data_IF_281976636457
#
_entry.id   IF_281976636457
#
_cell.length_a   1.000
_cell.length_b   1.000
_cell.length_c   1.000
_cell.angle_alpha   90.00
_cell.angle_beta   90.00
_cell.angle_gamma   90.00
#
_symmetry.space_group_name_H-M   'P 1'
#
loop_
_entity.id
_entity.type
_entity.pdbx_description
1 polymer ?
#
# COMPACT_ATOMS: atom_id res chain seq x y z
N UNK A 1 -3.51 33.82 11.71
CA UNK A 1 -3.37 33.52 10.51
C UNK A 1 -4.09 33.22 10.32
N UNK A 2 -4.66 34.54 8.35
CA UNK A 2 -5.52 34.10 7.86
C UNK A 2 -5.66 32.66 7.11
N UNK A 3 -6.41 32.09 7.33
CA UNK A 3 -7.06 30.86 6.21
C UNK A 3 -6.63 31.39 4.94
N UNK A 4 -5.23 30.53 3.91
CA UNK A 4 -5.53 30.98 2.46
C UNK A 4 -6.58 29.68 2.26
N UNK A 5 -7.73 30.13 1.41
CA UNK A 5 -8.47 29.55 0.95
C UNK A 5 -8.42 28.90 -0.40
N UNK A 6 -7.41 27.74 -0.06
CA UNK A 6 -6.96 27.20 -1.54
C UNK A 6 -8.29 26.08 -1.64
N UNK A 7 -8.48 26.26 -3.16
CA UNK A 7 -10.08 26.04 -3.41
C UNK A 7 -9.27 24.21 -3.51
N UNK A 8 -9.63 23.69 -2.95
CA UNK A 8 -9.27 21.86 -3.11
C UNK A 8 -10.62 21.33 -4.06
N UNK A 9 -9.33 21.15 -5.09
CA UNK A 9 -10.71 19.81 -5.87
C UNK A 9 -11.30 18.70 -5.21
N UNK A 10 -12.17 17.99 -5.73
CA UNK A 10 -12.74 16.30 -5.22
C UNK A 10 -11.16 15.67 -5.19
N UNK A 11 -10.50 15.61 -5.80
CA UNK A 11 -9.53 14.68 -6.21
C UNK A 11 -8.69 15.09 -4.91
N UNK A 12 -8.10 16.30 -4.78
CA UNK A 12 -7.77 16.48 -3.47
C UNK A 12 -8.32 16.35 -2.00
N UNK A 13 -9.78 16.51 -2.48
CA UNK A 13 -10.26 15.79 -1.19
C UNK A 13 -9.82 14.46 -0.82
N UNK A 14 -10.69 13.58 -1.99
CA UNK A 14 -10.46 12.07 -2.04
C UNK A 14 -8.59 11.77 -1.56
N UNK A 15 -7.71 12.44 -1.96
CA UNK A 15 -6.18 11.99 -1.57
C UNK A 15 -5.99 12.39 -0.07
N UNK A 16 -6.75 13.29 0.56
CA UNK A 16 -6.00 14.06 1.81
C UNK A 16 -6.98 12.85 2.86
N UNK A 17 -8.26 12.13 2.47
CA UNK A 17 -9.34 11.56 3.01
C UNK A 17 -8.21 10.48 2.67
N UNK A 18 -7.97 9.56 1.89
CA UNK A 18 -7.20 8.58 1.64
C UNK A 18 -5.59 8.72 2.74
N UNK A 19 -5.55 9.41 2.69
CA UNK A 19 -3.97 9.74 3.39
C UNK A 19 -4.55 9.40 5.23
N UNK A 20 -5.44 9.86 5.30
CA UNK A 20 -5.83 9.99 6.51
C UNK A 20 -6.45 9.11 7.10
N UNK A 21 -7.23 7.75 6.19
CA UNK A 21 -7.61 6.84 6.34
C UNK A 21 -6.18 5.10 6.59
N UNK A 22 -4.85 5.64 6.04
CA UNK A 22 -3.65 4.85 5.05
C UNK A 22 -3.01 4.66 6.70
N UNK A 23 -2.76 6.20 6.64
CA UNK A 23 -1.55 6.47 7.65
C UNK A 23 -2.16 6.61 8.99
N UNK A 24 -3.39 6.48 9.59
CA UNK A 24 -4.10 6.51 10.79
C UNK A 24 -4.17 5.30 10.76
N UNK A 25 -4.04 4.37 10.00
CA UNK A 25 -4.37 3.15 10.37
C UNK A 25 -6.21 2.59 10.49
N UNK A 26 -6.55 3.62 9.57
CA UNK A 26 -8.21 3.70 10.10
C UNK A 26 -8.98 2.19 9.45
N UNK A 27 -10.26 1.86 9.97
CA UNK A 27 -11.21 1.30 8.91
C UNK A 27 -11.30 2.13 7.97
N UNK A 28 -11.63 1.93 6.54
CA UNK A 28 -12.36 2.44 5.20
C UNK A 28 -13.94 3.35 6.06
N UNK A 29 -14.26 2.06 6.56
CA UNK A 29 -15.73 2.64 7.01
C UNK A 29 -15.66 4.11 7.46
N UNK A 30 -14.52 4.36 8.47
CA UNK A 30 -14.43 5.41 9.27
C UNK A 30 -15.21 6.52 8.37
N UNK A 31 -15.10 6.79 7.01
CA UNK A 31 -15.57 7.53 5.99
C UNK A 31 -17.32 8.09 6.38
N UNK A 32 -17.75 6.99 6.13
CA UNK A 32 -19.52 6.99 6.76
C UNK A 32 -19.97 6.82 7.95
N UNK A 33 -18.97 7.23 8.96
CA UNK A 33 -19.19 7.31 10.20
C UNK A 33 -19.53 9.04 10.81
N UNK A 34 -20.51 9.17 11.48
CA UNK A 34 -21.12 10.15 12.03
C UNK A 34 -20.18 10.91 12.45
N UNK A 35 -19.16 11.13 13.03
CA UNK A 35 -17.98 11.84 13.56
C UNK A 35 -17.36 12.40 12.49
N UNK A 36 -17.46 11.54 11.57
CA UNK A 36 -16.13 12.04 10.28
C UNK A 36 -17.20 12.72 9.33
N UNK A 37 -18.17 12.46 9.11
CA UNK A 37 -19.52 13.00 7.84
C UNK A 37 -19.45 14.77 8.89
N UNK A 38 -19.86 14.50 10.35
CA UNK A 38 -20.24 15.91 10.65
C UNK A 38 -18.84 16.84 10.37
N UNK A 39 -17.26 16.22 10.73
CA UNK A 39 -16.57 16.96 10.67
C UNK A 39 -16.52 17.79 9.31
N UNK A 40 -17.02 16.65 7.77
CA UNK A 40 -16.52 17.01 6.55
C UNK A 40 -17.63 17.82 6.35
N UNK A 41 -18.87 17.98 6.76
CA UNK A 41 -20.02 18.69 6.57
C UNK A 41 -19.40 20.33 7.57
N UNK A 42 -18.70 20.46 8.10
CA UNK A 42 -17.81 22.12 8.47
C UNK A 42 -17.09 22.06 7.33
N UNK A 43 -15.66 21.28 7.60
CA UNK A 43 -14.58 21.37 7.17
C UNK A 43 -15.16 21.96 4.99
N UNK A 44 -15.83 20.96 4.39
CA UNK A 44 -16.05 21.01 2.92
C UNK A 44 -17.14 20.48 3.14
N UNK A 45 -18.31 21.69 3.00
CA UNK A 45 -19.86 20.94 2.95
C UNK A 45 -20.28 20.82 1.51
N UNK A 46 -19.49 20.85 0.53
CA UNK A 46 -19.58 20.33 -1.02
C UNK A 46 -18.87 19.51 -0.97
N UNK A 47 -18.63 18.64 -0.30
CA UNK A 47 -17.49 17.15 -0.80
C UNK A 47 -18.09 16.04 0.38
N UNK A 48 -19.59 16.03 0.99
CA UNK A 48 -20.17 15.41 1.80
C UNK A 48 -20.29 13.89 1.20
N UNK A 49 -20.40 13.78 -0.12
CA UNK A 49 -20.79 12.36 -0.82
C UNK A 49 -19.72 12.05 -0.96
N UNK A 50 -18.45 11.70 -0.68
CA UNK A 50 -17.57 10.83 -0.48
C UNK A 50 -17.93 9.55 -0.04
N UNK A 51 -17.97 8.21 -1.17
CA UNK A 51 -18.47 7.03 -0.56
C UNK A 51 -16.81 6.27 -0.17
N UNK A 52 -16.89 4.94 0.87
CA UNK A 52 -15.88 3.90 0.80
C UNK A 52 -14.94 3.69 -0.68
N UNK A 53 -16.62 3.49 -1.40
CA UNK A 53 -15.76 3.05 -3.08
C UNK A 53 -14.86 3.98 -3.72
N UNK A 54 -15.05 5.18 -3.66
CA UNK A 54 -14.33 6.16 -3.79
C UNK A 54 -12.94 6.23 -3.25
N UNK A 55 -12.95 6.13 -1.47
CA UNK A 55 -11.85 6.28 -1.34
C UNK A 55 -10.61 5.03 -1.45
N UNK A 56 -11.81 4.05 -1.58
CA UNK A 56 -10.84 2.19 -1.81
C UNK A 56 -10.05 2.80 -3.35
N UNK A 57 -10.94 3.42 -4.12
CA UNK A 57 -10.50 3.45 -5.55
C UNK A 57 -9.36 4.16 -5.21
N UNK A 58 -8.87 5.42 -4.85
CA UNK A 58 -7.99 6.09 -4.88
C UNK A 58 -6.96 5.44 -3.75
N UNK A 59 -7.00 4.79 -3.11
CA UNK A 59 -6.15 4.13 -2.02
C UNK A 59 -5.43 3.02 -3.05
N UNK A 60 -6.28 2.19 -4.01
CA UNK A 60 -6.03 1.40 -4.59
C UNK A 60 -4.91 2.20 -5.96
N UNK A 61 -5.52 2.88 -6.55
CA UNK A 61 -4.83 3.73 -7.40
C UNK A 61 -2.88 4.31 -7.03
N UNK A 62 -3.61 4.78 -5.62
CA UNK A 62 -2.66 5.40 -4.87
C UNK A 62 -0.94 4.40 -4.54
N UNK A 63 -1.32 3.24 -4.50
CA UNK A 63 -0.80 1.79 -4.30
C UNK A 63 -0.10 1.48 -5.68
N UNK A 64 -1.00 0.97 -6.94
CA UNK A 64 -0.72 1.04 -8.00
C UNK A 64 1.06 1.61 -8.55
N UNK A 65 0.38 3.19 -8.25
CA UNK A 65 1.39 4.35 -8.60
C UNK A 65 2.61 3.85 -8.23
N UNK A 66 2.80 3.53 -6.55
CA UNK A 66 3.60 3.49 -5.69
C UNK A 66 4.59 2.16 -5.96
N UNK A 67 3.59 1.11 -6.26
CA UNK A 67 4.24 -0.02 -6.36
C UNK A 67 5.20 -0.25 -8.03
N UNK A 68 4.64 0.41 -8.92
CA UNK A 68 5.36 1.17 -10.52
C UNK A 68 6.47 1.75 -10.10
N UNK A 69 6.80 2.93 -8.92
CA UNK A 69 7.79 3.37 -8.39
C UNK A 69 8.64 2.80 -8.01
N UNK A 70 8.12 1.58 -7.38
CA UNK A 70 9.14 0.70 -6.79
C UNK A 70 9.88 0.03 -7.93
N UNK A 71 8.67 -0.73 -8.68
CA UNK A 71 9.89 -0.99 -10.00
C UNK A 71 10.73 -0.87 -10.60
N UNK A 72 10.39 0.65 -10.94
CA UNK A 72 11.79 1.48 -11.51
C UNK A 72 12.77 1.84 -10.29
N UNK A 73 12.40 1.55 -9.30
CA UNK A 73 13.49 1.79 -8.02
C UNK A 73 14.19 0.81 -8.10
N UNK A 74 13.82 -0.25 -8.31
CA UNK A 74 14.19 -1.73 -7.89
C UNK A 74 15.02 -2.20 -9.81
N UNK A 75 14.89 -1.49 -10.45
CA UNK A 75 15.45 -1.49 -11.69
C UNK A 75 16.83 -0.99 -12.16
N UNK A 76 16.51 0.20 -11.20
CA UNK A 76 18.00 1.05 -11.09
C UNK A 76 18.98 0.60 -10.00
N UNK A 77 18.84 -0.25 -9.08
CA UNK A 77 19.25 -1.15 -7.87
C UNK A 77 20.22 -1.50 -8.75
N UNK A 78 22.01 -0.92 -8.79
CA UNK A 78 23.25 -1.68 -9.17
C UNK A 78 23.67 -2.44 -8.38
N UNK A 79 23.22 -2.76 -6.91
CA UNK A 79 23.31 -3.56 -5.88
C UNK A 79 22.78 -4.87 -6.22
N UNK A 80 23.26 -5.40 -5.30
CA UNK A 80 22.10 -6.99 -4.75
C UNK A 80 21.23 -6.57 -4.43
N UNK A 81 19.94 -7.29 -4.79
CA UNK A 81 18.37 -7.26 -3.66
C UNK A 81 18.24 -8.51 -3.30
N UNK A 82 18.49 -8.14 -1.82
CA UNK A 82 17.94 -9.32 -0.40
C UNK A 82 16.17 -9.02 -0.42
N UNK A 83 16.18 -10.95 -0.28
CA UNK A 83 14.43 -10.72 -0.17
C UNK A 83 15.00 -10.93 1.51
N UNK A 84 14.18 -11.00 2.40
CA UNK A 84 13.48 -11.53 3.08
C UNK A 84 11.68 -11.94 3.12
N UNK A 85 11.74 -13.05 3.80
CA UNK A 85 10.16 -14.02 3.90
C UNK A 85 9.87 -14.31 5.27
N UNK A 86 8.77 -13.31 5.85
CA UNK A 86 8.54 -13.64 7.21
C UNK A 86 7.06 -14.38 6.74
N UNK A 87 6.55 -15.34 7.93
CA UNK A 87 5.06 -15.94 7.85
C UNK A 87 4.94 -15.50 9.26
N UNK A 88 3.39 -15.88 9.07
CA UNK A 88 3.05 -16.08 10.30
C UNK A 88 1.07 -16.44 10.47
N UNK A 89 0.81 -16.84 11.24
CA UNK A 89 -0.65 -17.69 11.54
C UNK A 89 -1.51 -16.89 12.20
N UNK A 90 -2.54 -16.29 12.11
CA UNK A 90 -3.77 -16.05 12.51
C UNK A 90 -4.33 -16.16 13.47
N UNK A 91 -4.09 -15.90 14.80
CA UNK A 91 -4.71 -16.96 15.93
C UNK A 91 -6.28 -17.18 15.94
N UNK A 92 -6.75 -15.67 15.38
CA UNK A 92 -7.99 -15.95 15.42
C UNK A 92 -8.93 -16.89 14.42
N UNK A 93 -8.28 -16.10 12.95
CA UNK A 93 -8.60 -16.66 11.39
C UNK A 93 -8.12 -17.50 11.09
N UNK A 94 -6.77 -18.28 11.87
CA UNK A 94 -6.13 -19.50 11.12
C UNK A 94 -5.41 -19.40 10.01
N UNK A 95 -5.62 -17.90 9.36
CA UNK A 95 -4.69 -17.93 7.94
C UNK A 95 -3.88 -17.44 8.37
N UNK A 96 -3.07 -18.58 7.28
CA UNK A 96 -1.49 -18.15 6.96
C UNK A 96 -1.12 -16.87 6.17
N UNK A 97 0.10 -16.04 6.71
CA UNK A 97 0.27 -15.05 5.85
C UNK A 97 1.69 -15.02 5.61
N UNK A 98 2.04 -14.62 3.96
CA UNK A 98 3.55 -14.60 3.51
C UNK A 98 3.72 -12.85 3.45
N UNK A 99 4.74 -12.44 3.97
CA UNK A 99 5.64 -11.11 3.62
C UNK A 99 6.46 -11.15 2.82
N UNK A 100 6.83 -10.43 2.06
CA UNK A 100 8.22 -10.26 1.01
C UNK A 100 8.71 -9.09 1.08
N UNK A 101 9.74 -8.63 1.79
CA UNK A 101 10.26 -7.77 1.92
C UNK A 101 11.40 -7.89 1.33
N UNK A 102 11.88 -6.62 -0.05
CA UNK A 102 12.68 -6.36 -0.79
C UNK A 102 14.08 -5.48 0.11
N UNK A 103 15.09 -5.65 0.16
CA UNK A 103 16.09 -4.95 0.90
C UNK A 103 16.95 -5.20 -0.43
N UNK A 104 17.44 -3.26 -0.67
CA UNK A 104 18.39 -3.43 -1.34
C UNK A 104 19.54 -1.57 -1.05
N UNK A 105 19.77 -1.50 -1.65
CA UNK A 105 21.02 -0.04 -1.67
C UNK A 105 20.62 0.48 -3.37
N UNK A 106 20.72 1.55 -3.12
CA UNK A 106 20.60 3.03 -4.31
C UNK A 106 21.88 3.11 -4.81
N UNK A 107 21.95 4.27 -5.99
CA UNK A 107 23.29 4.86 -6.84
C UNK A 107 23.82 5.59 -5.34
N UNK A 108 22.86 6.37 -4.80
CA UNK A 108 23.59 7.51 -3.66
C UNK A 108 23.34 6.84 -2.09
N UNK A 109 23.34 5.53 -1.99
CA UNK A 109 24.18 4.31 -0.71
C UNK A 109 22.93 4.82 -0.11
N UNK A 110 21.94 4.60 -0.36
CA UNK A 110 20.87 4.73 0.42
C UNK A 110 19.79 3.86 0.71
N UNK A 111 19.67 3.03 1.86
CA UNK A 111 19.25 1.43 1.87
C UNK A 111 17.70 1.49 2.12
N UNK A 112 16.74 1.03 1.30
CA UNK A 112 15.49 0.83 1.11
C UNK A 112 15.59 -0.84 1.80
N UNK A 113 13.56 -0.45 2.12
CA UNK A 113 13.22 -1.65 2.88
C UNK A 113 11.94 -1.35 2.20
N UNK A 114 11.22 -2.34 1.38
CA UNK A 114 10.03 -2.38 0.68
C UNK A 114 9.19 -3.35 0.73
N UNK A 115 7.99 -3.56 1.03
CA UNK A 115 7.29 -4.92 0.94
C UNK A 115 6.57 -5.01 -0.36
N UNK A 116 6.96 -6.11 -0.88
CA UNK A 116 6.81 -6.21 -2.32
C UNK A 116 5.70 -7.57 -2.75
N UNK A 117 5.42 -8.12 -1.55
CA UNK A 117 4.04 -8.74 -1.61
C UNK A 117 3.65 -9.28 -0.12
N UNK A 118 2.16 -9.30 0.05
CA UNK A 118 1.74 -9.45 1.24
C UNK A 118 0.85 -10.20 0.68
N UNK A 119 0.40 -11.83 1.38
CA UNK A 119 -0.83 -12.68 0.89
C UNK A 119 -0.74 -13.77 2.22
N UNK A 120 -2.01 -13.97 1.87
CA UNK A 120 -2.72 -14.87 2.77
C UNK A 120 -2.83 -16.62 2.09
N UNK A 121 -3.14 -17.45 2.73
CA UNK A 121 -3.49 -18.66 2.71
C UNK A 121 -4.49 -19.01 3.65
N UNK A 122 -5.43 -20.34 2.72
CA UNK A 122 -5.69 -21.23 4.22
C UNK A 122 -5.25 -22.52 4.40
N UNK A 123 -4.79 -23.26 5.04
CA UNK A 123 -3.82 -24.02 5.61
C UNK A 123 -4.43 -25.59 4.96
N UNK A 124 -3.40 -26.14 4.45
CA UNK A 124 -1.55 -26.20 4.75
C UNK A 124 -1.15 -25.18 4.04
N UNK A 125 0.06 -24.17 4.63
CA UNK A 125 0.82 -23.51 4.19
C UNK A 125 2.43 -24.36 4.58
N UNK A 126 2.95 -24.82 3.12
CA UNK A 126 4.26 -25.39 3.67
C UNK A 126 5.44 -25.01 2.73
N UNK A 127 6.37 -25.33 2.60
CA UNK A 127 7.81 -25.16 2.14
C UNK A 127 7.68 -24.70 0.54
N UNK A 128 6.68 -25.61 -0.25
CA UNK A 128 6.32 -25.84 -1.50
C UNK A 128 5.47 -24.29 -1.55
N UNK A 129 4.63 -24.04 -1.50
CA UNK A 129 3.70 -22.95 -1.17
C UNK A 129 4.56 -21.57 -1.22
N UNK A 130 5.36 -21.91 -0.46
CA UNK A 130 6.19 -20.53 0.15
C UNK A 130 7.23 -20.29 -1.30
N UNK A 131 7.36 -21.54 -1.76
CA UNK A 131 8.62 -21.14 -2.58
C UNK A 131 7.57 -20.92 -3.87
N UNK A 132 6.50 -21.45 -4.27
CA UNK A 132 5.90 -20.91 -5.40
C UNK A 132 5.28 -19.38 -5.50
N UNK A 133 4.98 -18.49 -3.82
CA UNK A 133 4.54 -17.55 -4.03
C UNK A 133 5.86 -16.81 -3.61
N UNK A 134 6.71 -16.82 -3.64
CA UNK A 134 8.25 -16.37 -4.10
C UNK A 134 8.47 -16.22 -5.74
N UNK A 135 8.25 -17.34 -6.39
CA UNK A 135 8.55 -17.43 -7.67
C UNK A 135 7.84 -16.32 -8.21
N UNK A 136 6.02 -16.37 -8.00
CA UNK A 136 5.07 -15.30 -8.37
C UNK A 136 5.57 -14.36 -7.99
N UNK A 137 5.85 -13.72 -7.09
CA UNK A 137 6.25 -12.50 -6.35
C UNK A 137 7.39 -12.37 -7.44
N UNK A 138 8.20 -12.40 -7.34
CA UNK A 138 10.06 -12.09 -8.29
C UNK A 138 9.56 -12.20 -9.90
N UNK A 139 8.38 -12.83 -10.46
CA UNK A 139 7.80 -13.04 -11.83
C UNK A 139 7.29 -11.60 -11.88
N UNK A 140 6.12 -11.11 -10.94
CA UNK A 140 5.86 -9.60 -10.65
C UNK A 140 6.11 -8.59 -10.91
N UNK A 141 8.03 -9.06 -10.40
CA UNK A 141 8.59 -7.91 -9.99
C UNK A 141 9.74 -7.58 -11.49
N UNK A 142 9.78 -9.21 -12.16
CA UNK A 142 11.09 -9.00 -12.76
C UNK A 142 10.74 -8.19 -14.34
N UNK A 143 9.61 -7.70 -14.48
CA UNK A 143 9.92 -6.76 -16.00
C UNK A 143 10.38 -5.39 -15.60
N UNK A 144 11.27 -5.08 -14.90
CA UNK A 144 12.39 -4.17 -14.97
C UNK A 144 13.42 -4.59 -15.07
N UNK A 145 14.27 -5.08 -16.35
CA UNK A 145 15.33 -5.31 -17.17
C UNK A 145 16.62 -5.35 -16.56
N UNK A 146 16.37 -6.05 -15.14
CA UNK A 146 17.71 -6.81 -14.60
C UNK A 146 17.32 -8.21 -13.91
N UNK A 147 18.28 -8.93 -14.37
CA UNK A 147 18.57 -10.27 -13.74
C UNK A 147 18.75 -10.66 -12.33
N UNK A 148 17.55 -10.93 -11.25
CA UNK A 148 17.59 -12.02 -10.49
C UNK A 148 18.14 -13.43 -10.45
#
# INVERSE_FOLDING_TARGET
MPWKKGILDRNGILKAISTFVVCGKHPVTVVEGFGFRHLMSIVCPESVNVSIRDIKRDIISSYLKERDNIKELLGKATGKVCLACENWCSEYSKDEYLCITAHFSDDDWKVHKKIVCLNFFNTPFDGSLIAEEIAICLKQWKNCQQNF
#
